data_IF_586773645333
#
_entry.id   IF_586773645333
#
_cell.length_a   1.000
_cell.length_b   1.000
_cell.length_c   1.000
_cell.angle_alpha   90.00
_cell.angle_beta   90.00
_cell.angle_gamma   90.00
#
_symmetry.space_group_name_H-M   'P 1'
#
loop_
_entity.id
_entity.type
_entity.pdbx_description
1 polymer ?
#
# COMPACT_ATOMS: atom_id res chain seq x y z
N UNK A 1 -21.03 24.45 -4.26
CA UNK A 1 -19.69 23.98 -4.09
C UNK A 1 -19.22 23.44 -2.65
N UNK A 2 -19.05 22.31 -2.32
CA UNK A 2 -19.73 21.49 -0.88
C UNK A 2 -18.59 22.10 0.07
N UNK A 3 -19.00 22.80 1.16
CA UNK A 3 -18.26 23.55 2.19
C UNK A 3 -17.42 22.89 3.06
N UNK A 4 -17.46 21.03 2.77
CA UNK A 4 -16.73 20.00 3.87
C UNK A 4 -15.47 20.18 3.01
N UNK A 5 -14.86 20.33 1.47
CA UNK A 5 -13.80 19.84 1.29
C UNK A 5 -12.53 21.15 1.81
N UNK A 6 -13.46 22.26 2.57
CA UNK A 6 -12.23 23.77 2.91
C UNK A 6 -12.03 23.20 3.68
N UNK A 7 -11.60 22.38 4.77
CA UNK A 7 -10.67 21.57 5.90
C UNK A 7 -9.85 20.80 5.51
N UNK A 8 -9.52 19.96 3.96
CA UNK A 8 -8.34 19.31 3.90
C UNK A 8 -7.20 19.74 3.42
N UNK A 9 -6.15 19.76 4.24
CA UNK A 9 -4.76 19.80 3.42
C UNK A 9 -4.33 19.60 2.30
N UNK A 10 -4.07 20.77 1.53
CA UNK A 10 -3.68 20.51 0.26
C UNK A 10 -3.16 19.97 -0.04
N UNK A 11 -2.36 19.38 0.43
CA UNK A 11 -1.45 17.71 0.12
C UNK A 11 -2.17 16.28 0.44
N UNK A 12 -2.94 16.37 1.14
CA UNK A 12 -3.83 15.21 1.15
C UNK A 12 -5.06 15.40 -0.18
N UNK A 13 -5.62 16.99 -0.29
CA UNK A 13 -6.53 16.93 -1.39
C UNK A 13 -5.68 16.69 -2.91
N UNK A 14 -4.12 16.68 -3.51
CA UNK A 14 -3.94 16.31 -4.17
C UNK A 14 -3.18 14.97 -4.45
N UNK A 15 -2.78 14.31 -2.77
CA UNK A 15 -2.07 13.01 -2.73
C UNK A 15 -3.74 11.79 -3.48
N UNK A 16 -5.06 12.20 -2.81
CA UNK A 16 -6.40 11.67 -3.29
C UNK A 16 -6.36 12.31 -4.98
N UNK A 17 -6.78 13.23 -5.17
CA UNK A 17 -6.48 13.27 -6.75
C UNK A 17 -5.51 12.52 -7.95
N UNK A 18 -4.74 12.21 -7.11
CA UNK A 18 -3.60 11.73 -7.89
C UNK A 18 -4.02 9.81 -7.89
N UNK A 19 -5.18 9.26 -7.23
CA UNK A 19 -5.48 8.00 -6.45
C UNK A 19 -7.05 8.14 -7.28
N UNK A 20 -7.66 9.09 -7.77
CA UNK A 20 -8.74 8.67 -8.49
C UNK A 20 -8.79 8.73 -10.30
N UNK A 21 -9.52 8.41 -10.53
CA UNK A 21 -10.02 8.98 -12.00
C UNK A 21 -10.51 10.60 -12.06
N UNK A 22 -10.29 10.95 -13.29
CA UNK A 22 -10.95 12.29 -13.58
C UNK A 22 -11.95 12.37 -13.03
N UNK A 23 -13.61 11.38 -13.27
CA UNK A 23 -14.82 11.76 -12.76
C UNK A 23 -14.86 11.00 -11.44
N UNK A 24 -13.90 11.06 -10.73
CA UNK A 24 -13.86 11.15 -8.87
C UNK A 24 -13.69 9.01 -8.31
N UNK A 25 -13.62 7.98 -9.41
CA UNK A 25 -13.52 6.67 -8.70
C UNK A 25 -12.37 6.28 -8.69
N UNK A 26 -12.14 5.53 -7.39
CA UNK A 26 -10.69 4.79 -7.00
C UNK A 26 -10.95 3.74 -7.97
N UNK A 27 -10.00 3.97 -9.01
CA UNK A 27 -9.71 2.59 -9.71
C UNK A 27 -8.46 1.86 -9.55
N UNK A 28 -7.98 1.49 -7.92
CA UNK A 28 -7.49 0.82 -7.64
C UNK A 28 -6.75 -0.99 -8.42
N UNK A 29 -5.38 -1.07 -9.05
CA UNK A 29 -4.97 -2.54 -8.85
C UNK A 29 -4.21 -2.66 -7.67
N UNK A 30 -4.56 -3.67 -6.83
CA UNK A 30 -3.88 -4.41 -6.09
C UNK A 30 -2.80 -5.59 -6.27
N UNK A 31 -1.46 -4.94 -6.30
CA UNK A 31 -0.29 -6.02 -6.30
C UNK A 31 0.77 -5.95 -4.98
N UNK A 32 -0.05 -5.88 -4.11
CA UNK A 32 0.81 -5.54 -2.40
C UNK A 32 1.06 -7.02 -2.16
N UNK A 33 0.46 -8.22 -2.98
CA UNK A 33 0.64 -9.34 -2.26
C UNK A 33 1.62 -10.05 -2.33
N UNK A 34 2.23 -10.88 -1.59
CA UNK A 34 4.12 -11.38 -1.73
C UNK A 34 4.14 -12.61 -1.80
N UNK A 35 3.36 -14.08 -1.00
CA UNK A 35 3.65 -14.93 -1.27
C UNK A 35 2.54 -15.47 -1.86
N UNK A 36 1.35 -15.41 -1.82
CA UNK A 36 0.32 -15.76 -2.41
C UNK A 36 0.34 -15.27 -4.13
N UNK A 37 0.96 -13.72 -4.37
CA UNK A 37 1.15 -13.80 -5.70
C UNK A 37 2.46 -14.67 -6.24
N UNK A 38 3.42 -15.24 -5.60
CA UNK A 38 4.42 -15.87 -5.99
C UNK A 38 3.88 -17.07 -5.99
N UNK A 39 2.83 -17.84 -5.60
CA UNK A 39 2.08 -19.20 -5.46
C UNK A 39 1.26 -18.96 -7.12
N UNK A 40 1.08 -18.04 -7.50
CA UNK A 40 0.22 -17.37 -8.82
C UNK A 40 1.39 -17.78 -10.16
N UNK A 41 2.54 -17.48 -9.84
CA UNK A 41 3.65 -18.08 -10.27
C UNK A 41 4.17 -18.94 -10.43
N UNK A 42 4.04 -19.81 -10.00
CA UNK A 42 4.54 -21.23 -9.68
C UNK A 42 4.32 -21.83 -8.19
N UNK A 43 3.57 -23.59 -8.51
CA UNK A 43 3.42 -23.69 -7.56
C UNK A 43 4.18 -23.96 -6.27
N UNK A 44 5.04 -23.61 -6.66
CA UNK A 44 6.96 -24.20 -5.43
C UNK A 44 7.02 -23.12 -5.17
N UNK A 45 6.51 -21.88 -4.21
CA UNK A 45 7.15 -20.75 -4.18
C UNK A 45 8.69 -20.41 -4.05
N UNK A 46 9.21 -21.41 -3.87
CA UNK A 46 11.05 -22.50 -3.74
C UNK A 46 11.39 -21.85 -4.81
N UNK A 47 11.30 -21.78 -6.03
CA UNK A 47 11.90 -21.67 -7.01
C UNK A 47 11.79 -20.84 -7.37
N UNK A 48 10.83 -19.24 -7.25
CA UNK A 48 10.80 -18.38 -7.12
C UNK A 48 11.71 -16.97 -6.83
N UNK A 49 12.25 -16.63 -7.88
CA UNK A 49 13.65 -15.94 -7.73
C UNK A 49 12.87 -14.20 -7.05
N UNK A 50 13.84 -13.31 -6.10
CA UNK A 50 12.93 -11.92 -6.30
C UNK A 50 13.19 -11.50 -7.66
N UNK A 51 13.64 -11.67 -8.09
CA UNK A 51 13.91 -10.67 -10.21
C UNK A 51 12.51 -11.47 -10.68
N UNK A 52 12.39 -12.52 -10.20
CA UNK A 52 10.75 -13.38 -11.09
C UNK A 52 9.62 -12.51 -10.84
N UNK A 53 9.84 -12.49 -9.80
CA UNK A 53 8.23 -11.80 -8.76
C UNK A 53 8.18 -10.53 -9.17
N UNK A 54 9.44 -9.99 -9.13
CA UNK A 54 9.47 -8.67 -9.86
C UNK A 54 8.96 -7.97 -10.79
N UNK A 55 9.50 -8.65 -11.79
CA UNK A 55 9.38 -8.58 -13.25
C UNK A 55 8.04 -8.68 -13.73
N UNK A 56 7.72 -9.86 -13.11
CA UNK A 56 6.20 -9.97 -13.38
C UNK A 56 5.15 -9.15 -13.00
N UNK A 57 5.63 -8.72 -11.64
CA UNK A 57 4.75 -7.03 -11.09
C UNK A 57 4.82 -5.97 -12.03
N UNK A 58 5.80 -5.73 -12.52
CA UNK A 58 6.25 -4.36 -13.58
C UNK A 58 5.74 -4.96 -15.16
N UNK A 59 4.88 -6.02 -15.20
CA UNK A 59 5.01 -6.78 -16.64
C UNK A 59 3.01 -6.21 -16.42
N UNK A 60 2.89 -6.25 -15.23
CA UNK A 60 1.08 -6.05 -14.97
C UNK A 60 1.13 -4.59 -14.75
N UNK A 61 1.69 -3.87 -13.98
CA UNK A 61 1.82 -2.72 -14.19
C UNK A 61 1.81 -1.67 -15.41
N UNK A 62 2.69 -2.27 -16.15
CA UNK A 62 2.61 -2.00 -17.62
C UNK A 62 1.44 -2.56 -18.20
N UNK A 63 0.90 -3.40 -18.55
CA UNK A 63 -0.61 -3.09 -18.98
C UNK A 63 -1.59 -3.35 -18.48
N UNK A 64 -1.29 -2.88 -17.15
CA UNK A 64 -2.87 -2.10 -16.56
C UNK A 64 -3.05 -0.82 -16.62
N UNK A 65 -1.85 -0.36 -16.79
CA UNK A 65 -1.56 1.18 -16.17
C UNK A 65 -2.60 2.20 -16.65
N UNK A 66 -3.14 1.74 -18.27
CA UNK A 66 -4.14 2.73 -18.64
C UNK A 66 -5.39 2.51 -18.29
N UNK A 67 -5.77 1.36 -17.27
CA UNK A 67 -7.25 1.12 -16.91
C UNK A 67 -7.18 1.47 -15.17
N UNK A 68 -6.00 1.87 -14.56
CA UNK A 68 -6.01 2.28 -13.19
C UNK A 68 -5.62 3.76 -12.87
N UNK A 69 -6.35 4.36 -11.92
CA UNK A 69 -6.14 5.18 -11.14
C UNK A 69 -4.76 5.50 -10.20
N UNK A 70 -4.56 4.15 -9.97
CA UNK A 70 -3.56 3.69 -8.99
C UNK A 70 -3.19 2.46 -8.66
N UNK A 71 -2.17 1.96 -8.46
CA UNK A 71 -1.30 0.61 -7.95
C UNK A 71 -1.09 0.79 -6.48
N UNK A 72 -1.50 -0.10 -6.02
CA UNK A 72 -1.25 -0.41 -4.65
C UNK A 72 -0.15 -1.84 -4.40
N UNK A 73 1.36 -1.27 -4.24
CA UNK A 73 2.34 -1.98 -4.27
C UNK A 73 3.54 -2.51 -2.90
N UNK A 74 3.65 -3.16 -2.95
CA UNK A 74 4.29 -4.19 -1.63
C UNK A 74 5.96 -3.14 -1.87
N UNK A 75 6.11 -3.30 -0.56
CA UNK A 75 7.46 -2.53 -0.13
C UNK A 75 8.91 -3.74 -0.44
N UNK A 76 8.69 -4.62 -0.92
CA UNK A 76 9.66 -5.61 -1.00
C UNK A 76 10.28 -6.37 -2.85
N UNK A 77 8.77 -6.43 -3.73
CA UNK A 77 9.47 -6.66 -4.90
C UNK A 77 8.98 -5.50 -5.52
N UNK A 78 7.57 -4.64 -5.17
CA UNK A 78 7.00 -4.10 -6.24
C UNK A 78 7.21 -2.57 -6.67
N UNK A 79 7.11 -1.77 -5.33
CA UNK A 79 7.15 -0.57 -5.18
C UNK A 79 8.54 0.16 -6.14
N UNK A 80 9.72 -0.34 -5.05
CA UNK A 80 11.05 0.04 -5.73
C UNK A 80 11.43 -0.04 -7.01
N UNK A 81 11.02 -0.73 -7.66
CA UNK A 81 11.29 -1.53 -9.03
C UNK A 81 10.30 -1.05 -10.33
N UNK A 82 9.19 -0.57 -9.28
CA UNK A 82 8.11 0.04 -10.46
C UNK A 82 8.86 1.30 -11.05
N UNK A 83 9.24 2.19 -9.66
CA UNK A 83 9.65 3.29 -10.03
C UNK A 83 10.95 3.34 -10.97
N UNK A 84 11.68 2.37 -10.21
CA UNK A 84 13.51 2.44 -11.21
C UNK A 84 13.08 2.05 -12.42
N UNK A 85 12.37 1.33 -12.88
CA UNK A 85 12.07 0.78 -13.80
C UNK A 85 10.63 1.35 -15.19
N UNK A 86 10.70 2.49 -14.21
CA UNK A 86 9.10 3.54 -15.15
C UNK A 86 8.20 3.05 -15.35
N UNK A 87 7.91 1.86 -14.74
CA UNK A 87 6.58 0.67 -15.40
C UNK A 87 5.10 1.94 -14.98
N UNK A 88 5.72 2.46 -13.74
CA UNK A 88 4.31 3.52 -13.66
C UNK A 88 4.62 4.57 -14.05
N UNK A 89 3.31 5.03 -14.91
CA UNK A 89 3.38 6.37 -15.73
C UNK A 89 3.68 7.50 -14.23
N UNK A 90 3.93 8.72 -13.97
CA UNK A 90 3.57 9.34 -13.30
C UNK A 90 2.16 10.47 -13.11
N UNK A 91 0.96 9.94 -14.17
CA UNK A 91 -0.43 10.31 -14.11
C UNK A 91 -0.79 9.32 -13.27
N UNK A 92 -0.43 8.03 -13.04
CA UNK A 92 -1.19 6.96 -12.01
C UNK A 92 -0.69 7.48 -10.50
N UNK A 93 -1.80 7.06 -9.64
CA UNK A 93 -1.41 7.19 -8.22
C UNK A 93 -0.35 5.66 -7.58
N UNK A 94 0.60 6.32 -6.72
CA UNK A 94 1.34 4.96 -6.36
C UNK A 94 0.80 5.00 -4.57
N UNK A 95 0.06 3.77 -4.24
CA UNK A 95 -0.28 3.52 -2.94
C UNK A 95 1.11 2.49 -2.14
N UNK A 96 1.51 2.22 -1.33
CA UNK A 96 1.90 1.12 -0.51
C UNK A 96 1.54 0.83 0.62
N UNK A 97 1.21 -0.76 1.42
CA UNK A 97 1.21 -1.25 2.05
C UNK A 97 2.38 -0.56 3.65
N UNK A 98 1.87 -0.53 4.59
CA UNK A 98 2.81 -0.06 5.63
C UNK A 98 2.89 -1.20 6.88
N UNK A 99 1.57 -1.87 6.84
CA UNK A 99 2.01 -3.72 7.88
C UNK A 99 3.10 -4.59 6.80
N UNK A 100 3.07 -5.11 7.75
CA UNK A 100 4.12 -6.72 7.61
C UNK A 100 2.92 -7.30 6.88
N UNK A 101 3.44 -7.92 5.62
CA UNK A 101 2.25 -9.13 4.93
C UNK A 101 2.14 -10.21 5.51
N UNK A 102 2.72 -10.35 6.67
CA UNK A 102 2.54 -11.96 7.17
C UNK A 102 1.14 -12.58 7.73
N UNK A 103 0.70 -13.53 6.44
CA UNK A 103 -0.59 -13.86 6.59
C UNK A 103 -0.65 -15.44 6.51
N UNK A 104 0.14 -15.91 7.22
CA UNK A 104 0.64 -17.38 7.72
C UNK A 104 -0.42 -17.48 9.43
N UNK A 105 -0.07 -16.85 9.59
CA UNK A 105 -0.53 -17.55 10.68
C UNK A 105 -2.52 -17.60 10.53
N UNK A 106 -3.34 -18.49 11.23
CA UNK A 106 -4.70 -18.62 11.70
C UNK A 106 -5.63 -17.82 11.23
N UNK A 107 -6.40 -17.05 10.60
CA UNK A 107 -7.22 -15.94 10.21
C UNK A 107 -7.59 -15.25 11.97
N UNK A 108 -7.94 -16.07 12.81
CA UNK A 108 -8.62 -16.01 13.82
C UNK A 108 -7.38 -15.25 15.16
N UNK A 109 -5.92 -15.62 14.83
CA UNK A 109 -4.80 -14.87 15.42
C UNK A 109 -4.11 -13.99 14.68
N UNK A 110 -4.57 -13.67 13.78
CA UNK A 110 -4.05 -12.58 13.27
C UNK A 110 -3.83 -10.89 13.51
N UNK A 111 -2.42 -10.52 13.65
CA UNK A 111 -2.37 -9.11 14.64
C UNK A 111 -1.56 -8.47 13.07
N UNK A 112 -2.45 -7.27 13.17
CA UNK A 112 -1.67 -6.20 12.49
C UNK A 112 -0.23 -5.64 13.09
N UNK A 113 0.48 -5.70 12.36
CA UNK A 113 2.23 -4.97 12.64
C UNK A 113 2.61 -4.60 11.26
N UNK A 114 3.40 -3.11 11.86
CA UNK A 114 4.05 -2.68 10.78
C UNK A 114 5.19 -3.21 10.82
N UNK A 115 5.90 -2.96 9.58
CA UNK A 115 7.23 -3.29 8.66
C UNK A 115 8.07 -2.92 9.57
N UNK A 116 9.13 -3.93 9.55
CA UNK A 116 10.39 -3.02 10.72
C UNK A 116 11.20 -2.07 9.35
N UNK A 117 11.83 -0.85 10.12
CA UNK A 117 12.28 -0.25 9.50
C UNK A 117 11.38 0.86 8.27
N UNK A 118 10.00 0.65 8.25
CA UNK A 118 9.21 1.30 7.17
C UNK A 118 8.14 2.20 7.63
N UNK A 119 7.71 3.13 6.93
CA UNK A 119 7.17 4.45 7.85
C UNK A 119 6.53 5.10 6.75
N UNK A 120 5.46 5.80 7.01
CA UNK A 120 4.73 7.05 6.13
C UNK A 120 5.93 8.02 5.91
N UNK A 121 6.70 8.48 6.65
CA UNK A 121 7.89 9.50 5.79
C UNK A 121 8.49 8.77 5.01
N UNK A 122 8.96 7.78 5.02
CA UNK A 122 9.82 6.86 3.95
C UNK A 122 8.82 6.41 2.56
N UNK A 123 8.04 6.26 2.82
CA UNK A 123 7.01 6.10 1.63
C UNK A 123 6.84 8.16 1.40
N UNK A 124 6.82 8.55 2.06
CA UNK A 124 6.11 10.06 1.36
C UNK A 124 7.68 10.49 0.56
N UNK A 125 8.92 9.86 1.34
CA UNK A 125 9.99 10.45 0.54
C UNK A 125 10.32 9.39 -0.86
N UNK A 126 9.42 8.49 -0.86
CA UNK A 126 9.03 7.43 -2.16
C UNK A 126 8.16 8.00 -3.66
N UNK A 127 7.54 9.07 -2.90
CA UNK A 127 6.74 9.34 -3.56
C UNK A 127 5.10 9.24 -3.55
N UNK A 128 4.85 7.95 -2.60
CA UNK A 128 3.29 7.35 -2.37
C UNK A 128 2.85 8.39 -1.69
N UNK A 129 1.50 8.36 -2.49
CA UNK A 129 0.56 8.96 -2.57
C UNK A 129 -0.54 9.10 -1.12
N UNK A 130 -0.69 7.74 -1.15
CA UNK A 130 -1.59 6.94 0.02
C UNK A 130 -1.17 5.58 0.80
N UNK A 131 -1.18 5.51 1.65
CA UNK A 131 -0.56 4.27 2.82
C UNK A 131 -1.71 3.57 2.68
N UNK A 132 -1.95 2.31 2.71
CA UNK A 132 -2.92 1.63 2.93
C UNK A 132 -2.14 0.71 4.19
N UNK A 133 -3.10 0.25 4.95
CA UNK A 133 -3.06 -1.16 6.51
C UNK A 133 -4.19 -1.68 6.16
N UNK A 134 -3.93 -3.01 6.52
CA UNK A 134 -4.58 -3.99 6.69
C UNK A 134 -4.64 -3.93 8.40
N UNK A 135 -6.35 -3.94 8.28
CA UNK A 135 -6.72 -3.85 9.96
C UNK A 135 -6.93 -4.92 10.41
N UNK A 136 -6.22 -6.22 10.97
CA UNK A 136 -7.15 -7.56 11.38
C UNK A 136 -8.29 -7.16 12.45
N UNK A 137 -9.58 -5.90 12.29
CA UNK A 137 -10.02 -6.35 14.11
C UNK A 137 -10.81 -7.09 14.08
N UNK A 138 -10.96 -7.69 15.17
CA UNK A 138 -11.59 -8.36 15.58
C UNK A 138 -12.49 -8.08 17.41
N UNK A 139 -13.38 -7.62 17.66
CA UNK A 139 -14.04 -6.80 18.48
C UNK A 139 -14.17 -7.78 19.83
N UNK A 140 -14.54 -9.00 19.56
CA UNK A 140 -15.01 -10.47 20.40
C UNK A 140 -13.55 -11.16 20.43
N UNK A 141 -12.09 -10.54 20.12
CA UNK A 141 -11.10 -11.41 20.60
C UNK A 141 -10.26 -10.41 21.09
N UNK A 142 -9.12 -11.40 21.92
CA UNK A 142 -7.82 -10.89 22.91
C UNK A 142 -6.74 -10.13 22.19
N UNK A 143 -7.12 -10.02 20.61
CA UNK A 143 -6.37 -9.49 19.96
C UNK A 143 -6.79 -7.82 19.59
N UNK A 144 -8.01 -7.38 20.09
CA UNK A 144 -8.73 -6.17 19.86
C UNK A 144 -7.69 -5.03 20.53
N UNK A 145 -7.43 -5.08 21.56
CA UNK A 145 -6.37 -3.70 22.34
C UNK A 145 -5.08 -4.10 21.67
N UNK A 146 -4.52 -4.60 21.47
CA UNK A 146 -3.37 -4.62 20.13
C UNK A 146 -3.84 -3.83 19.10
N UNK A 147 -4.91 -4.15 18.43
CA UNK A 147 -5.23 -3.99 17.02
C UNK A 147 -5.97 -2.38 16.91
N UNK A 148 -6.28 -2.05 18.29
CA UNK A 148 -6.78 -0.34 18.86
C UNK A 148 -5.41 0.23 18.88
N UNK A 149 -4.16 -0.30 19.70
CA UNK A 149 -2.76 0.52 19.66
C UNK A 149 -2.43 0.88 18.48
N UNK A 150 -2.35 -0.17 17.81
CA UNK A 150 -2.06 -0.26 16.31
C UNK A 150 -2.74 1.06 15.34
N UNK A 151 -3.76 1.43 15.44
CA UNK A 151 -4.15 2.42 14.37
C UNK A 151 -4.27 3.81 15.54
N UNK A 152 -3.88 3.79 16.49
CA UNK A 152 -3.23 5.10 17.71
C UNK A 152 -1.98 5.29 17.31
N UNK A 153 -1.19 4.26 17.08
CA UNK A 153 0.30 4.29 16.85
C UNK A 153 0.69 5.43 15.57
N UNK A 154 -0.32 4.47 14.34
CA UNK A 154 -0.21 5.00 12.98
C UNK A 154 -0.75 6.52 12.98
N UNK A 155 -1.47 6.94 14.02
CA UNK A 155 -2.15 8.20 13.47
C UNK A 155 -1.61 9.30 14.71
N UNK A 156 -0.62 8.66 15.23
CA UNK A 156 0.68 9.71 15.99
C UNK A 156 2.01 10.01 15.06
N UNK A 157 2.29 8.70 14.51
CA UNK A 157 3.28 8.70 13.22
C UNK A 157 3.31 9.76 11.99
N UNK A 158 1.70 9.40 11.90
CA UNK A 158 1.95 10.08 10.52
C UNK A 158 1.23 12.05 10.87
N UNK A 159 0.63 11.98 12.05
CA UNK A 159 0.95 13.75 12.63
C UNK A 159 2.59 14.18 12.91
N UNK A 160 3.35 13.39 13.39
CA UNK A 160 4.89 14.13 13.79
C UNK A 160 5.47 13.86 12.72
N UNK A 161 5.15 13.65 11.62
CA UNK A 161 6.08 13.75 9.69
C UNK A 161 5.19 14.85 9.39
N UNK A 162 4.61 15.94 9.69
CA UNK A 162 4.42 17.42 9.98
C UNK A 162 4.99 18.34 10.02
N UNK A 163 6.25 18.07 10.65
CA UNK A 163 7.34 18.87 11.36
C UNK A 163 7.27 20.12 10.40
N UNK A 164 8.14 21.16 10.85
CA UNK A 164 7.77 22.61 10.17
C UNK A 164 8.78 22.34 8.72
#
# INVERSE_FOLDING_TARGET
MNTKLNNIDPGKLRSLQRVTSWDGYFLICALDHLSDFQELLDPDPKTITYQRTGDAKIELIRSLAAECSAFLLDARFGLAQAIASRALPGSIGLMASIEDEDYKPASVNRKTRFRENWSTKQMKLLGVDVCKLLWFYRPDNDVAEHQREVVRSDGETASRGQGP
#
